data_IF_449911449622
#
_entry.id   IF_449911449622
#
_cell.length_a   1.000
_cell.length_b   1.000
_cell.length_c   1.000
_cell.angle_alpha   90.00
_cell.angle_beta   90.00
_cell.angle_gamma   90.00
#
_symmetry.space_group_name_H-M   'P 1'
#
loop_
_entity.id
_entity.type
_entity.pdbx_description
1 polymer ?
#
# COMPACT_ATOMS: atom_id res chain seq x y z
N UNK A 1 8.16 -3.32 -23.61
CA UNK A 1 8.94 -4.50 -23.18
C UNK A 1 10.20 -3.89 -22.08
N UNK A 2 10.47 -4.02 -21.07
CA UNK A 2 12.04 -4.11 -20.65
C UNK A 2 12.87 -4.80 -21.24
N UNK A 3 14.47 -4.14 -20.99
CA UNK A 3 15.40 -4.64 -21.48
C UNK A 3 15.68 -5.95 -20.94
N UNK A 4 16.05 -7.01 -21.82
CA UNK A 4 16.54 -8.30 -20.87
C UNK A 4 17.45 -8.48 -19.82
N UNK A 5 17.17 -8.80 -18.52
CA UNK A 5 17.52 -8.79 -17.19
C UNK A 5 18.10 -7.03 -17.00
N UNK A 6 16.98 -6.46 -17.07
CA UNK A 6 17.05 -4.94 -16.26
C UNK A 6 15.81 -4.91 -15.27
N UNK A 7 14.91 -5.79 -14.80
CA UNK A 7 14.02 -5.69 -14.52
C UNK A 7 13.52 -7.25 -13.40
N UNK A 8 13.70 -7.29 -11.97
CA UNK A 8 13.87 -8.09 -11.48
C UNK A 8 12.06 -8.14 -10.76
N UNK A 9 11.36 -9.13 -10.54
CA UNK A 9 9.97 -9.73 -10.00
C UNK A 9 10.22 -9.53 -8.64
N UNK A 10 9.22 -9.12 -7.77
CA UNK A 10 9.66 -8.69 -6.34
C UNK A 10 8.01 -8.85 -5.69
N UNK A 11 7.77 -9.60 -4.99
CA UNK A 11 6.53 -9.86 -4.21
C UNK A 11 6.14 -9.24 -2.87
N UNK A 12 7.98 -8.85 -1.97
CA UNK A 12 7.64 -7.97 -1.09
C UNK A 12 8.31 -6.46 -1.54
N UNK A 13 7.34 -5.66 -0.77
CA UNK A 13 8.04 -4.23 -0.99
C UNK A 13 7.61 -3.15 0.37
N UNK A 14 8.98 -2.06 0.54
CA UNK A 14 8.55 -1.39 1.72
C UNK A 14 8.24 0.28 1.16
N UNK A 15 7.34 0.53 1.18
CA UNK A 15 6.61 1.80 0.66
C UNK A 15 5.87 2.80 1.29
N UNK A 16 6.36 4.49 1.01
CA UNK A 16 5.36 5.17 1.95
C UNK A 16 4.56 5.00 0.93
N UNK A 17 3.24 5.62 1.94
CA UNK A 17 1.80 5.60 1.78
C UNK A 17 0.84 6.90 2.61
N UNK A 18 0.41 7.29 1.64
CA UNK A 18 -0.78 8.45 2.24
C UNK A 18 -1.76 7.91 2.00
N UNK A 19 -2.71 8.10 3.60
CA UNK A 19 -3.84 7.63 3.54
C UNK A 19 -5.22 8.65 3.55
N UNK A 20 -5.12 8.80 2.12
CA UNK A 20 -6.60 9.98 1.92
C UNK A 20 -7.61 10.05 2.97
N UNK A 21 -8.11 11.30 3.43
CA UNK A 21 -8.89 11.51 4.41
C UNK A 21 -10.48 11.32 3.76
N UNK A 22 -11.21 11.51 4.56
CA UNK A 22 -12.68 11.36 4.14
C UNK A 22 -13.17 12.27 3.20
N UNK A 23 -12.86 13.46 3.70
CA UNK A 23 -13.11 14.81 2.68
C UNK A 23 -12.38 14.49 1.50
N UNK A 24 -11.44 13.69 1.12
CA UNK A 24 -10.59 13.35 -0.21
C UNK A 24 -10.89 12.18 -0.77
N UNK A 25 -12.73 11.67 -0.11
CA UNK A 25 -13.27 10.50 -0.69
C UNK A 25 -12.35 8.79 -0.37
N UNK A 26 -11.42 9.09 0.54
CA UNK A 26 -10.76 8.02 1.56
C UNK A 26 -11.72 7.13 2.36
N UNK A 27 -11.27 6.42 2.79
CA UNK A 27 -12.04 5.18 4.11
C UNK A 27 -12.29 6.24 5.07
N UNK A 28 -13.48 5.49 5.55
CA UNK A 28 -14.05 5.69 7.05
C UNK A 28 -12.96 4.83 8.15
N UNK A 29 -12.48 4.16 7.65
CA UNK A 29 -12.01 2.71 8.70
C UNK A 29 -10.60 2.64 8.82
N UNK A 30 -10.03 2.65 9.50
CA UNK A 30 -8.34 2.61 9.78
C UNK A 30 -8.12 1.11 8.97
N UNK A 31 -6.79 1.37 8.61
CA UNK A 31 -6.19 -0.39 8.08
C UNK A 31 -5.91 -0.74 9.56
N UNK A 32 -5.46 -1.74 9.28
CA UNK A 32 -4.74 -3.32 10.34
C UNK A 32 -3.73 -3.98 9.94
N UNK A 33 -2.46 -4.37 10.64
CA UNK A 33 -2.12 -5.17 9.79
C UNK A 33 -2.78 -6.55 9.26
N UNK A 34 -1.98 -7.15 8.65
CA UNK A 34 -2.42 -8.33 7.52
C UNK A 34 -4.08 -8.09 7.15
N UNK A 35 -4.54 -6.71 7.25
CA UNK A 35 -5.78 -6.25 5.92
C UNK A 35 -4.90 -6.49 4.50
N UNK A 36 -5.78 -6.81 3.37
CA UNK A 36 -5.59 -6.61 2.36
C UNK A 36 -5.93 -5.02 1.83
N UNK A 37 -4.80 -4.83 0.48
CA UNK A 37 -5.22 -3.68 -0.02
C UNK A 37 -4.97 -3.82 -1.33
N UNK A 38 -5.77 -3.49 -2.10
CA UNK A 38 -6.10 -3.04 -3.60
C UNK A 38 -4.66 -2.33 -3.65
N UNK A 39 -4.05 -2.59 -4.72
CA UNK A 39 -2.87 -2.07 -5.15
C UNK A 39 -2.70 -2.05 -6.75
N UNK A 40 -2.73 -0.69 -7.17
CA UNK A 40 -2.67 -0.32 -8.79
C UNK A 40 -1.07 0.00 -9.12
N UNK A 41 -0.89 -0.56 -10.37
CA UNK A 41 0.56 0.29 -11.05
C UNK A 41 0.19 0.38 -12.47
N UNK A 42 0.00 1.09 -12.73
CA UNK A 42 0.43 1.48 -14.40
C UNK A 42 -1.21 0.82 -15.14
N UNK A 43 -0.92 -0.41 -15.41
CA UNK A 43 -2.08 -1.13 -16.21
C UNK A 43 -2.51 -2.51 -15.68
N UNK A 44 -2.04 -2.78 -14.29
CA UNK A 44 -2.33 -3.71 -14.06
C UNK A 44 -2.16 -3.34 -12.00
N UNK A 45 -3.19 -4.49 -11.36
CA UNK A 45 -3.62 -4.63 -10.37
C UNK A 45 -4.10 -5.72 -9.13
N UNK A 46 -3.26 -5.67 -8.01
CA UNK A 46 -2.69 -7.03 -7.31
C UNK A 46 -3.56 -6.77 -5.78
N UNK A 47 -4.28 -7.58 -5.42
CA UNK A 47 -4.45 -8.09 -3.72
C UNK A 47 -2.94 -7.96 -2.79
N UNK A 48 -2.48 -7.04 -2.56
CA UNK A 48 -1.50 -7.23 -1.50
C UNK A 48 -2.02 -7.13 0.15
N UNK A 49 -0.93 -8.02 0.68
CA UNK A 49 -0.96 -7.58 2.20
C UNK A 49 -0.34 -6.70 2.98
N UNK A 50 -1.09 -5.78 3.71
CA UNK A 50 0.00 -4.60 4.80
C UNK A 50 0.82 -5.88 5.83
N UNK A 51 2.06 -6.21 5.80
CA UNK A 51 2.25 -6.78 6.71
C UNK A 51 3.25 -6.08 8.06
N UNK A 52 3.38 -4.98 7.75
CA UNK A 52 4.23 -4.28 8.54
C UNK A 52 3.76 -2.72 8.30
N UNK A 53 4.13 -2.38 9.66
CA UNK A 53 3.12 -0.78 9.62
C UNK A 53 4.16 0.33 10.56
N UNK A 54 5.53 -0.30 10.53
CA UNK A 54 6.42 0.83 11.52
C UNK A 54 6.45 0.58 12.49
N UNK A 55 5.93 -0.58 13.02
CA UNK A 55 5.39 -0.38 14.68
C UNK A 55 4.06 0.08 15.24
N UNK A 56 3.45 0.56 14.55
CA UNK A 56 1.85 1.53 15.08
C UNK A 56 0.80 -0.02 14.27
N UNK A 57 -0.03 -0.05 15.82
CA UNK A 57 -1.06 -1.09 15.66
C UNK A 57 -1.85 -1.18 14.28
N UNK A 58 -2.44 0.35 13.68
CA UNK A 58 -2.95 0.70 13.09
C UNK A 58 -2.69 2.04 12.03
N UNK A 59 -2.85 2.22 11.03
CA UNK A 59 -3.33 3.64 10.21
C UNK A 59 -4.58 4.55 10.11
N UNK A 60 -4.94 5.59 10.39
CA UNK A 60 -5.95 6.44 10.45
C UNK A 60 -5.87 6.93 9.07
N UNK A 61 -7.33 7.37 8.47
CA UNK A 61 -7.38 8.08 7.37
C UNK A 61 -6.63 9.62 7.54
N UNK A 62 -6.02 9.87 6.33
CA UNK A 62 -5.49 11.61 6.58
C UNK A 62 -3.64 11.07 7.34
N UNK A 63 -3.45 9.94 7.69
CA UNK A 63 -1.61 9.86 8.11
C UNK A 63 -0.90 9.09 7.04
N UNK A 64 0.47 10.15 7.21
CA UNK A 64 1.47 8.90 6.04
C UNK A 64 2.16 7.97 7.74
N UNK A 65 2.26 7.20 6.52
CA UNK A 65 2.84 5.56 6.62
C UNK A 65 4.17 5.66 6.22
N UNK A 66 5.28 4.72 6.28
CA UNK A 66 6.40 4.61 6.17
C UNK A 66 6.61 2.66 6.03
#
# INVERSE_FOLDING_TARGET
>A
MAKPGTVKMHDHVEAQIYLLTKEEGGRTRPYTPWGQAHVYSKTWDVAARIIDMGGKDMFMPGEDGK
#
